data_IF_816386685687
#
_entry.id   IF_816386685687
#
_cell.length_a   1.000
_cell.length_b   1.000
_cell.length_c   1.000
_cell.angle_alpha   90.00
_cell.angle_beta   90.00
_cell.angle_gamma   90.00
#
_symmetry.space_group_name_H-M   'P 1'
#
loop_
_entity.id
_entity.type
_entity.pdbx_description
1 polymer ?
#
# COMPACT_ATOMS: atom_id res chain seq x y z
N UNK A 1 11.63 5.77 2.15
CA UNK A 1 11.26 4.28 2.39
C UNK A 1 10.03 3.87 3.40
N UNK A 2 10.38 2.53 2.95
CA UNK A 2 9.22 2.21 4.14
C UNK A 2 9.84 2.12 5.84
N UNK A 3 10.93 2.16 5.81
CA UNK A 3 11.41 1.90 7.43
C UNK A 3 10.98 3.26 7.95
N UNK A 4 11.51 4.38 6.90
CA UNK A 4 11.76 5.81 7.27
C UNK A 4 9.77 6.20 7.42
N UNK A 5 8.97 5.50 6.79
CA UNK A 5 7.80 5.58 7.08
C UNK A 5 7.08 5.31 8.37
N UNK A 6 7.83 4.03 8.46
CA UNK A 6 7.09 3.44 10.18
C UNK A 6 7.99 4.52 11.13
N UNK A 7 9.01 5.16 11.04
CA UNK A 7 9.75 6.30 11.82
C UNK A 7 8.44 7.58 12.15
N UNK A 8 8.24 8.18 10.79
CA UNK A 8 7.00 9.16 10.57
C UNK A 8 5.53 8.52 11.47
N UNK A 9 5.62 7.50 11.57
CA UNK A 9 3.94 7.23 12.00
C UNK A 9 4.17 7.07 13.21
N UNK A 10 5.36 6.12 13.86
CA UNK A 10 5.50 6.08 15.22
C UNK A 10 5.46 7.45 16.10
N UNK A 11 5.95 8.36 15.38
CA UNK A 11 6.40 9.60 16.32
C UNK A 11 5.37 10.81 16.16
N UNK A 12 4.28 10.66 14.83
CA UNK A 12 3.58 11.28 14.49
C UNK A 12 2.18 11.68 15.56
N UNK A 13 1.77 13.22 16.26
CA UNK A 13 0.53 12.90 17.38
C UNK A 13 -0.39 12.75 16.76
N UNK A 14 -0.57 11.76 15.81
CA UNK A 14 -2.54 11.37 15.11
C UNK A 14 -3.13 10.43 15.80
N UNK A 15 -3.78 10.08 16.20
CA UNK A 15 -4.33 8.68 16.87
C UNK A 15 -4.51 8.10 15.46
N UNK A 16 -4.59 8.39 14.35
CA UNK A 16 -5.12 7.36 13.04
C UNK A 16 -3.19 6.98 12.67
N UNK A 17 -2.46 6.96 13.24
CA UNK A 17 -0.83 7.05 13.07
C UNK A 17 -0.61 5.60 13.76
N UNK A 18 -1.39 5.56 15.10
CA UNK A 18 -0.99 3.75 15.48
C UNK A 18 -1.72 2.98 15.10
N UNK A 19 -2.82 2.93 14.09
CA UNK A 19 -3.75 2.18 13.26
C UNK A 19 -3.00 2.00 12.07
N UNK A 20 -2.62 2.85 11.57
CA UNK A 20 -1.70 3.02 10.38
C UNK A 20 -0.15 1.84 10.25
N UNK A 21 0.26 2.26 11.47
CA UNK A 21 1.80 1.58 11.60
C UNK A 21 1.67 0.49 11.74
N UNK A 22 0.47 -0.24 12.15
CA UNK A 22 0.34 -1.53 12.39
C UNK A 22 0.32 -2.18 10.77
N UNK A 23 -0.74 -1.47 10.10
CA UNK A 23 -0.90 -1.75 8.62
C UNK A 23 0.31 -1.89 7.59
N UNK A 24 1.13 -1.20 8.20
CA UNK A 24 2.51 -1.06 7.20
C UNK A 24 3.18 -2.08 8.03
N UNK A 25 3.03 -2.64 8.68
CA UNK A 25 4.20 -3.36 9.54
C UNK A 25 3.59 -4.83 8.86
N UNK A 26 2.13 -4.61 8.84
CA UNK A 26 1.33 -6.17 7.87
C UNK A 26 1.54 -6.27 6.56
N UNK A 27 2.03 -5.03 6.03
CA UNK A 27 1.69 -5.08 4.94
C UNK A 27 3.59 -5.44 4.06
N UNK A 28 4.19 -5.20 4.96
CA UNK A 28 5.83 -5.66 5.14
C UNK A 28 5.70 -7.27 5.48
N UNK A 29 5.28 -7.54 6.41
CA UNK A 29 5.22 -9.09 6.63
C UNK A 29 4.64 -9.56 5.78
N UNK A 30 3.44 -9.57 5.30
CA UNK A 30 2.84 -9.71 3.50
C UNK A 30 3.38 -9.65 2.47
N UNK A 31 4.48 -9.20 2.51
CA UNK A 31 5.20 -9.23 1.37
C UNK A 31 6.38 -10.15 1.42
N UNK A 32 7.33 -10.36 2.42
CA UNK A 32 8.35 -11.23 2.83
C UNK A 32 7.32 -12.54 2.99
N UNK A 33 6.27 -12.78 3.55
CA UNK A 33 5.73 -14.16 3.27
C UNK A 33 5.35 -14.85 1.84
N UNK A 34 5.33 -13.56 1.04
CA UNK A 34 5.07 -13.75 -0.39
C UNK A 34 6.22 -15.04 -1.19
N UNK A 35 7.23 -14.54 -0.56
CA UNK A 35 8.97 -14.90 -0.58
C UNK A 35 9.39 -16.15 0.05
N UNK A 36 8.38 -16.52 0.84
CA UNK A 36 8.77 -18.09 1.78
C UNK A 36 9.90 -17.45 2.43
N UNK A 37 9.60 -15.89 3.59
CA UNK A 37 10.42 -15.53 4.38
C UNK A 37 12.22 -15.27 3.91
N UNK A 38 12.38 -15.77 2.63
CA UNK A 38 14.04 -15.76 1.92
C UNK A 38 14.69 -13.92 2.02
N UNK A 39 14.04 -13.36 1.49
CA UNK A 39 14.42 -12.19 1.54
C UNK A 39 14.12 -11.01 2.50
N UNK A 40 14.62 -10.23 2.94
CA UNK A 40 14.34 -9.17 3.75
C UNK A 40 13.84 -7.51 3.37
N UNK A 41 13.18 -7.21 3.72
CA UNK A 41 12.76 -6.27 3.37
C UNK A 41 13.12 -4.79 3.32
N UNK A 42 14.72 -4.97 4.24
CA UNK A 42 16.01 -3.80 3.91
C UNK A 42 16.72 -3.97 2.66
N UNK A 43 16.97 -5.25 2.43
CA UNK A 43 17.48 -5.13 1.20
C UNK A 43 17.66 -5.27 0.21
N UNK A 44 15.81 -5.10 -0.27
CA UNK A 44 15.08 -4.63 -1.06
C UNK A 44 14.66 -2.77 -1.73
N UNK A 45 14.92 -2.14 -0.61
CA UNK A 45 14.36 -1.06 -0.43
C UNK A 45 13.15 -0.90 -0.74
N UNK A 46 12.29 -1.39 0.49
CA UNK A 46 10.93 -1.74 -0.41
C UNK A 46 10.32 0.23 0.22
N UNK A 47 9.18 0.35 -0.52
CA UNK A 47 8.44 1.48 -0.21
C UNK A 47 7.36 1.53 -0.78
N UNK A 48 6.33 2.16 -0.09
CA UNK A 48 4.99 2.80 -0.65
C UNK A 48 5.05 3.30 -1.88
N UNK A 49 4.40 2.26 -2.49
CA UNK A 49 3.56 2.75 -3.91
C UNK A 49 2.30 3.48 -3.88
N UNK A 50 1.47 3.05 -3.07
CA UNK A 50 -0.28 3.77 -3.13
C UNK A 50 -0.48 3.62 -2.05
N UNK A 51 -1.39 4.78 -1.50
CA UNK A 51 -1.88 4.23 0.20
C UNK A 51 -3.37 5.42 -0.89
N UNK A 52 -4.40 4.92 -0.05
CA UNK A 52 -5.72 5.44 -0.14
C UNK A 52 -6.58 4.87 1.15
N UNK A 53 -7.20 5.98 1.62
CA UNK A 53 -8.54 5.71 2.06
C UNK A 53 -10.29 6.13 2.36
N UNK A 54 -10.56 4.55 1.71
CA UNK A 54 -11.88 4.80 1.26
C UNK A 54 -12.96 5.16 2.23
N UNK A 55 -14.32 6.03 1.50
CA UNK A 55 -15.47 5.60 3.27
C UNK A 55 -15.58 4.15 2.95
N UNK A 56 -16.01 3.97 4.06
CA UNK A 56 -16.83 2.69 4.75
C UNK A 56 -18.08 3.03 4.96
N UNK A 57 -18.80 1.77 5.45
CA UNK A 57 -20.09 1.86 6.03
C UNK A 57 -20.51 2.53 6.86
N UNK A 58 -21.89 3.57 6.87
CA UNK A 58 -22.24 4.43 7.59
C UNK A 58 -23.15 3.93 8.67
N UNK A 59 -23.02 4.23 10.12
CA UNK A 59 -23.74 3.64 11.26
C UNK A 59 -24.53 4.98 11.35
N UNK A 60 -25.99 5.21 11.06
CA UNK A 60 -26.66 6.18 11.22
C UNK A 60 -27.24 6.30 12.97
N UNK A 61 -27.31 7.46 13.91
CA UNK A 61 -27.64 7.10 15.11
C UNK A 61 -28.38 8.74 15.28
N UNK A 62 -29.76 8.60 16.48
CA UNK A 62 -29.91 9.75 16.88
C UNK A 62 -29.48 10.40 17.96
N UNK A 63 -29.49 11.36 17.65
CA UNK A 63 -29.26 12.84 19.17
C UNK A 63 -30.17 13.17 19.52
N UNK A 64 -30.83 13.29 20.92
CA UNK A 64 -31.87 14.04 21.09
C UNK A 64 -31.68 15.76 20.85
N UNK A 65 -33.14 16.48 20.31
CA UNK A 65 -32.41 17.76 20.06
C UNK A 65 -33.91 18.74 20.72
N UNK A 66 -33.57 19.92 21.01
CA UNK A 66 -34.91 20.71 21.60
C UNK A 66 -36.06 20.41 20.50
N UNK A 67 -37.60 20.68 21.53
CA UNK A 67 -38.93 20.59 20.67
C UNK A 67 -38.97 19.20 20.14
N UNK A 68 -38.15 18.06 20.99
CA UNK A 68 -38.92 16.92 20.23
C UNK A 68 -38.62 16.32 18.38
N UNK A 69 -37.23 17.21 18.83
CA UNK A 69 -36.66 17.13 17.29
C UNK A 69 -35.32 15.77 17.49
N UNK A 70 -35.04 15.10 16.39
CA UNK A 70 -33.82 14.37 16.30
C UNK A 70 -33.05 14.29 14.84
N UNK A 71 -31.70 15.48 15.64
CA UNK A 71 -30.92 15.26 15.05
C UNK A 71 -29.80 13.87 14.64
N UNK A 72 -29.45 13.76 13.04
CA UNK A 72 -28.95 12.32 12.68
C UNK A 72 -27.47 12.64 12.99
N UNK A 73 -26.71 11.66 13.56
CA UNK A 73 -25.50 11.62 13.28
C UNK A 73 -24.65 10.33 12.47
N UNK A 74 -23.83 10.91 11.49
CA UNK A 74 -23.51 9.52 11.08
C UNK A 74 -21.97 8.80 11.46
N UNK A 75 -21.55 7.82 11.80
CA UNK A 75 -20.75 7.42 12.47
C UNK A 75 -20.02 7.01 11.38
N UNK A 76 -19.12 7.07 10.82
CA UNK A 76 -18.22 6.89 9.48
C UNK A 76 -17.23 6.05 10.10
N UNK A 77 -16.92 4.79 8.92
CA UNK A 77 -15.85 3.82 9.09
C UNK A 77 -15.18 4.22 8.06
N UNK A 78 -13.63 3.90 8.25
CA UNK A 78 -13.08 3.82 6.46
C UNK A 78 -12.65 3.09 5.78
N UNK A 79 -12.27 2.22 4.57
CA UNK A 79 -11.46 1.40 4.58
C UNK A 79 -10.20 1.95 4.08
N UNK A 80 -8.73 1.00 4.09
CA UNK A 80 -7.64 1.67 4.02
C UNK A 80 -6.91 0.33 3.27
N UNK A 81 -5.70 0.73 1.93
CA UNK A 81 -5.49 0.10 1.39
C UNK A 81 -3.72 0.74 1.43
N UNK A 82 -3.31 -0.34 1.15
CA UNK A 82 -1.53 0.29 0.99
C UNK A 82 -0.91 -0.95 0.46
N UNK A 83 -0.53 -0.59 -0.58
CA UNK A 83 0.37 -1.08 -1.37
C UNK A 83 1.75 -0.78 -1.54
N UNK A 84 2.45 -1.72 -0.99
CA UNK A 84 4.38 -1.67 -1.34
C UNK A 84 4.84 -2.43 -2.47
N UNK A 85 6.21 -1.77 -2.42
CA UNK A 85 6.57 -2.58 -4.06
C UNK A 85 8.47 -2.32 -3.71
N UNK A 86 8.75 -3.02 -4.28
CA UNK A 86 10.54 -2.96 -4.35
C UNK A 86 10.74 -2.05 -5.02
N UNK A 87 12.19 -1.34 -4.79
CA UNK A 87 12.53 -0.69 -5.98
C UNK A 87 13.64 -1.09 -6.73
N UNK A 88 14.45 -2.94 -5.73
CA UNK A 88 15.65 -3.14 -6.57
C UNK A 88 14.68 -4.72 -7.06
N UNK A 89 14.85 -5.00 -8.52
CA UNK A 89 13.76 -6.04 -8.47
C UNK A 89 14.61 -7.70 -8.22
N UNK A 90 13.73 -8.41 -7.94
CA UNK A 90 13.97 -10.02 -7.53
C UNK A 90 14.76 -10.36 -8.65
N UNK A 91 15.26 -11.48 -8.43
CA UNK A 91 16.48 -12.00 -9.28
C UNK A 91 15.14 -13.26 -10.11
N UNK A 92 14.07 -13.57 -9.43
CA UNK A 92 12.46 -14.09 -10.43
C UNK A 92 11.85 -12.95 -11.49
N UNK A 93 12.03 -12.06 -11.33
CA UNK A 93 11.70 -10.69 -11.76
C UNK A 93 12.14 -10.70 -12.98
N UNK A 94 13.37 -10.53 -12.92
CA UNK A 94 14.02 -10.29 -13.93
C UNK A 94 14.24 -11.49 -15.17
N UNK A 95 13.63 -12.64 -15.02
CA UNK A 95 13.43 -13.27 -15.89
C UNK A 95 12.25 -13.05 -16.64
N UNK A 96 11.27 -12.41 -15.96
CA UNK A 96 9.55 -12.10 -16.71
C UNK A 96 10.03 -10.92 -18.03
N UNK A 97 10.84 -10.17 -17.41
CA UNK A 97 11.17 -8.82 -18.18
C UNK A 97 12.28 -9.30 -19.55
N UNK A 98 12.27 -10.58 -19.83
CA UNK A 98 12.94 -10.88 -20.95
C UNK A 98 12.37 -11.34 -22.02
N UNK A 99 10.72 -11.35 -21.72
CA UNK A 99 10.00 -12.00 -23.14
C UNK A 99 9.27 -10.39 -23.77
N UNK A 100 9.43 -9.10 -23.46
CA UNK A 100 9.15 -7.81 -23.44
C UNK A 100 10.13 -7.19 -24.52
N UNK A 101 11.28 -7.12 -23.98
CA UNK A 101 11.99 -6.42 -24.87
C UNK A 101 12.92 -6.90 -25.57
N UNK A 102 12.60 -8.54 -26.51
CA UNK A 102 13.23 -8.92 -27.12
C UNK A 102 12.88 -8.65 -28.85
N UNK A 103 11.18 -8.71 -28.27
CA UNK A 103 10.67 -8.08 -29.95
C UNK A 103 10.90 -7.10 -30.85
N UNK A 104 11.87 -5.88 -30.30
CA UNK A 104 12.21 -4.58 -30.56
C UNK A 104 13.40 -5.01 -31.44
N UNK A 105 14.33 -5.49 -31.30
CA UNK A 105 15.97 -5.81 -31.79
C UNK A 105 15.66 -6.26 -32.86
N UNK A 106 14.95 -7.67 -33.31
CA UNK A 106 14.67 -8.08 -34.39
C UNK A 106 13.98 -7.45 -35.45
N UNK A 107 12.82 -6.34 -35.27
CA UNK A 107 12.37 -5.51 -36.25
C UNK A 107 13.51 -4.56 -36.90
N UNK A 108 14.83 -4.22 -35.73
CA UNK A 108 15.31 -3.01 -36.54
C UNK A 108 16.37 -3.69 -37.47
N UNK A 109 16.59 -4.87 -37.62
CA UNK A 109 17.95 -5.46 -38.04
C UNK A 109 17.40 -6.28 -39.79
N UNK A 110 15.68 -6.49 -39.76
CA UNK A 110 15.54 -6.18 -40.83
C UNK A 110 14.74 -5.10 -41.83
N UNK A 111 15.40 -4.06 -41.15
CA UNK A 111 14.55 -2.79 -41.74
C UNK A 111 15.83 -2.26 -42.83
N UNK A 112 17.11 -2.64 -42.84
CA UNK A 112 18.59 -2.49 -43.63
C UNK A 112 18.90 -3.02 -45.13
N UNK A 113 17.50 -3.99 -45.56
CA UNK A 113 18.36 -4.35 -47.07
C UNK A 113 17.15 -3.73 -47.83
#
# INVERSE_FOLDING_TARGET
NALEALDILRFTKKEAATVLEKVVLSAIANWEYKLDRTESADDYDLYIKEAYSDDGTMLKRFRPAPHGRAHRIRKRTNHVTIVVANRIPLPSEAEGAGADEVLIDEVEEAGEE
#
